data_IF_360265502657
#
_entry.id   IF_360265502657
#
_cell.length_a   1.000
_cell.length_b   1.000
_cell.length_c   1.000
_cell.angle_alpha   90.00
_cell.angle_beta   90.00
_cell.angle_gamma   90.00
#
_symmetry.space_group_name_H-M   'P 1'
#
loop_
_entity.id
_entity.type
_entity.pdbx_description
1 polymer ?
#
# COMPACT_ATOMS: atom_id res chain seq x y z
N UNK A 1 -15.20 1.21 8.63
CA UNK A 1 -15.59 1.80 7.38
C UNK A 1 -15.46 1.34 5.85
N UNK A 2 -16.65 0.63 5.37
CA UNK A 2 -16.69 0.04 4.24
C UNK A 2 -15.72 0.38 3.07
N UNK A 3 -14.56 -0.07 2.61
CA UNK A 3 -14.22 0.41 0.73
C UNK A 3 -14.92 0.10 -0.20
N UNK A 4 -15.47 1.02 -0.80
CA UNK A 4 -16.38 0.71 -1.84
C UNK A 4 -15.57 -0.26 -3.18
N UNK A 5 -15.64 -1.52 -2.89
CA UNK A 5 -15.56 -2.62 -3.77
C UNK A 5 -13.61 -2.56 -3.33
N UNK A 6 -12.88 -3.86 -4.21
CA UNK A 6 -11.62 -4.12 -4.16
C UNK A 6 -11.15 -3.07 -5.48
N UNK A 7 -9.91 -2.61 -4.88
CA UNK A 7 -9.29 -2.00 -6.69
C UNK A 7 -9.03 -2.99 -7.71
N UNK A 8 -8.86 -2.65 -8.71
CA UNK A 8 -9.20 -3.88 -10.04
C UNK A 8 -7.54 -3.97 -10.29
N UNK A 9 -7.16 -4.99 -10.83
CA UNK A 9 -5.54 -5.09 -11.22
C UNK A 9 -5.38 -4.14 -11.80
N UNK A 10 -4.12 -3.22 -11.86
CA UNK A 10 -3.62 -2.03 -13.16
C UNK A 10 -4.45 -1.02 -12.78
N UNK A 11 -5.32 -0.55 -11.52
CA UNK A 11 -5.74 0.70 -11.32
C UNK A 11 -5.28 0.88 -9.49
N UNK A 12 -5.24 1.87 -10.05
CA UNK A 12 -4.51 2.64 -8.72
C UNK A 12 -5.60 3.63 -7.55
N UNK A 13 -5.83 3.03 -6.10
CA UNK A 13 -6.77 3.92 -5.49
C UNK A 13 -5.38 5.25 -4.27
N UNK A 14 -5.97 6.04 -4.35
CA UNK A 14 -5.46 7.45 -3.61
C UNK A 14 -6.37 7.77 -2.58
N UNK A 15 -5.56 7.99 -1.32
CA UNK A 15 -6.07 8.19 -0.06
C UNK A 15 -4.81 9.57 0.67
N UNK A 16 -5.91 10.46 1.27
CA UNK A 16 -5.31 11.62 2.02
C UNK A 16 -5.46 11.24 3.23
N UNK A 17 -4.60 10.46 4.17
CA UNK A 17 -4.67 10.43 5.80
C UNK A 17 -4.27 10.95 6.15
N UNK A 18 -3.45 12.41 5.80
CA UNK A 18 -2.83 13.43 6.68
C UNK A 18 -3.89 14.33 7.19
N UNK A 19 -3.53 14.74 8.53
CA UNK A 19 -4.44 15.60 9.36
C UNK A 19 -4.76 17.02 8.63
N UNK A 20 -6.06 17.48 8.86
CA UNK A 20 -6.25 19.15 8.49
C UNK A 20 -5.26 20.04 8.22
N UNK A 21 -4.60 21.02 7.48
CA UNK A 21 -3.52 21.82 7.79
C UNK A 21 -2.26 21.32 7.72
N UNK A 22 -1.64 19.60 7.37
CA UNK A 22 -0.56 19.77 7.26
C UNK A 22 -0.10 20.05 6.67
N UNK A 23 1.28 20.18 6.92
CA UNK A 23 2.09 21.01 5.66
C UNK A 23 3.12 20.24 5.58
N UNK A 24 3.26 19.73 4.31
CA UNK A 24 4.73 18.91 3.34
C UNK A 24 5.99 19.43 3.84
N UNK A 25 7.38 18.87 4.27
CA UNK A 25 8.53 18.93 4.54
C UNK A 25 8.79 19.73 3.60
N UNK A 26 9.54 21.08 4.14
CA UNK A 26 10.62 21.80 3.31
C UNK A 26 12.14 21.78 3.53
N UNK A 27 12.57 20.69 3.07
CA UNK A 27 14.16 20.82 3.28
C UNK A 27 14.83 19.94 1.73
N UNK A 28 15.85 20.50 1.96
CA UNK A 28 17.11 19.88 0.82
C UNK A 28 17.24 18.25 0.27
N UNK A 29 16.75 18.02 1.37
CA UNK A 29 17.26 16.19 1.82
C UNK A 29 15.29 15.44 1.98
N UNK A 30 15.59 14.03 0.96
CA UNK A 30 14.16 13.74 1.17
C UNK A 30 15.10 12.05 1.82
N UNK A 31 14.24 11.86 2.58
CA UNK A 31 14.45 10.46 3.22
C UNK A 31 13.42 9.43 2.13
N UNK A 32 13.87 8.73 1.85
CA UNK A 32 13.38 7.43 1.17
C UNK A 32 13.27 6.14 1.69
N UNK A 33 12.40 5.45 2.01
CA UNK A 33 12.34 4.12 2.39
C UNK A 33 11.92 2.81 1.87
N UNK A 34 12.15 1.87 1.65
CA UNK A 34 11.55 0.84 0.84
C UNK A 34 11.47 -0.50 1.42
N UNK A 35 10.12 -1.17 1.33
CA UNK A 35 10.11 -2.42 2.38
C UNK A 35 9.38 -3.43 1.89
N UNK A 36 9.30 -4.46 1.58
CA UNK A 36 8.48 -5.45 1.55
C UNK A 36 8.07 -5.69 2.52
N UNK A 37 6.48 -5.55 2.92
CA UNK A 37 6.46 -6.04 4.56
C UNK A 37 5.20 -7.37 4.76
N UNK A 38 5.80 -8.41 3.76
CA UNK A 38 4.99 -9.85 3.76
C UNK A 38 3.98 -9.61 3.88
N UNK A 39 2.63 -8.87 3.25
CA UNK A 39 1.46 -9.05 3.34
C UNK A 39 1.17 -8.08 4.75
N UNK A 40 1.63 -7.58 5.60
CA UNK A 40 1.63 -6.65 7.12
C UNK A 40 1.15 -7.76 7.90
N UNK A 41 1.84 -9.34 7.89
CA UNK A 41 1.23 -10.03 8.76
C UNK A 41 1.92 -9.36 10.47
N UNK A 42 2.50 -8.80 10.79
CA UNK A 42 3.37 -8.41 11.80
C UNK A 42 2.74 -6.40 11.87
N UNK A 43 1.51 -6.24 11.41
CA UNK A 43 0.97 -4.65 11.12
C UNK A 43 1.67 -3.83 12.15
N UNK A 44 1.07 -4.18 13.57
CA UNK A 44 1.49 -2.92 14.50
C UNK A 44 3.16 -2.94 14.60
N UNK A 45 3.86 -4.16 14.65
CA UNK A 45 5.44 -3.88 14.99
C UNK A 45 6.36 -2.94 13.41
N UNK A 46 5.64 -3.30 12.36
CA UNK A 46 5.56 -2.64 11.45
C UNK A 46 5.71 -1.21 11.67
N UNK A 47 4.18 -0.69 11.96
CA UNK A 47 4.01 0.69 12.10
C UNK A 47 4.85 0.96 13.01
N UNK A 48 4.67 0.77 14.29
CA UNK A 48 5.76 0.89 15.32
C UNK A 48 7.43 1.39 14.59
N UNK A 49 7.64 0.38 13.69
CA UNK A 49 9.42 0.48 13.21
C UNK A 49 9.60 1.63 12.00
N UNK A 50 8.06 1.57 11.21
CA UNK A 50 8.03 2.79 10.36
C UNK A 50 8.09 4.80 10.88
N UNK A 51 7.23 4.50 11.90
CA UNK A 51 7.29 5.76 12.96
C UNK A 51 8.62 6.38 13.52
N UNK A 52 9.51 5.30 13.67
CA UNK A 52 10.59 5.00 14.37
C UNK A 52 11.59 5.54 12.99
N UNK A 53 11.74 4.89 11.71
CA UNK A 53 12.50 5.59 10.86
C UNK A 53 11.84 7.16 10.03
N UNK A 54 11.04 7.62 10.41
CA UNK A 54 10.16 8.41 9.84
C UNK A 54 10.71 9.24 8.51
N UNK A 55 10.64 8.37 7.23
CA UNK A 55 11.07 8.59 5.88
C UNK A 55 10.29 9.54 5.34
N UNK A 56 10.13 10.27 4.85
CA UNK A 56 9.11 11.08 4.16
C UNK A 56 8.78 10.74 3.04
N UNK A 57 9.07 9.97 2.54
CA UNK A 57 8.12 8.66 1.31
C UNK A 57 8.60 7.71 1.63
N UNK A 58 7.58 6.47 1.37
CA UNK A 58 8.04 5.18 1.97
C UNK A 58 7.37 4.24 0.87
N UNK A 59 7.80 3.13 0.13
CA UNK A 59 7.86 2.64 -0.87
C UNK A 59 7.51 0.74 -0.30
N UNK A 60 6.21 0.75 -0.38
CA UNK A 60 5.80 -0.70 0.27
C UNK A 60 5.58 -1.93 -0.64
N UNK A 61 6.09 -3.01 -0.55
CA UNK A 61 5.84 -4.40 -1.44
C UNK A 61 4.80 -5.35 -0.29
N UNK A 62 4.38 -5.95 -1.64
CA UNK A 62 3.48 -7.21 -0.85
C UNK A 62 1.94 -6.52 0.69
N UNK A 63 1.70 -5.26 -0.03
CA UNK A 63 0.52 -4.55 0.57
C UNK A 63 -0.73 -5.30 0.11
N UNK A 64 -1.40 -5.56 1.44
CA UNK A 64 -2.92 -6.55 1.23
C UNK A 64 -3.83 -6.17 1.38
N UNK A 65 -5.07 -6.38 1.03
CA UNK A 65 -6.34 -5.38 0.85
C UNK A 65 -7.54 -6.63 0.88
N UNK A 66 -7.81 -6.40 1.97
CA UNK A 66 -9.31 -7.53 1.90
C UNK A 66 -8.84 -8.77 1.85
N UNK A 67 -8.50 -9.01 1.99
CA UNK A 67 -7.84 -10.35 2.09
C UNK A 67 -8.13 -11.22 3.32
N UNK A 68 -8.60 -12.54 3.45
CA UNK A 68 -9.13 -13.18 4.85
C UNK A 68 -7.69 -13.38 5.61
N UNK A 69 -6.48 -13.71 4.88
CA UNK A 69 -5.63 -13.94 5.95
C UNK A 69 -4.98 -12.75 6.52
N UNK A 70 -5.48 -11.48 6.54
CA UNK A 70 -4.78 -9.63 6.99
C UNK A 70 -6.55 -9.91 7.92
N UNK A 71 -7.26 -10.44 7.85
CA UNK A 71 -8.61 -9.97 8.52
C UNK A 71 -9.63 -9.30 7.66
N UNK A 72 -9.37 -9.00 6.49
CA UNK A 72 -9.99 -8.46 5.51
C UNK A 72 -9.76 -6.87 5.59
N UNK A 73 -8.60 -6.76 6.16
CA UNK A 73 -7.67 -5.47 6.38
C UNK A 73 -7.14 -4.38 5.22
N UNK A 74 -7.17 -3.94 4.75
CA UNK A 74 -5.85 -2.89 3.78
C UNK A 74 -4.80 -2.26 4.57
N UNK A 75 -3.81 -3.19 4.66
CA UNK A 75 -2.50 -2.97 5.10
C UNK A 75 -2.10 -1.82 4.88
N UNK A 76 -1.91 -0.94 4.11
CA UNK A 76 -1.76 0.05 3.34
C UNK A 76 -2.00 1.20 4.10
N UNK A 77 -3.48 1.48 4.06
CA UNK A 77 -4.08 2.34 4.53
C UNK A 77 -4.32 2.24 5.93
N UNK A 78 -3.96 0.96 6.15
CA UNK A 78 -4.18 0.87 8.50
C UNK A 78 -2.73 1.88 8.27
N UNK A 79 -1.28 1.75 8.01
CA UNK A 79 -0.53 2.25 7.78
C UNK A 79 -0.36 3.67 7.37
N UNK A 80 -0.94 4.06 6.87
CA UNK A 80 -0.69 5.45 6.48
C UNK A 80 -2.17 6.19 7.59
N UNK A 81 -3.02 5.45 7.76
CA UNK A 81 -3.83 6.21 8.27
C UNK A 81 -3.20 6.54 9.77
N UNK A 82 -2.50 5.18 10.61
CA UNK A 82 -1.42 4.91 11.70
C UNK A 82 -0.12 6.41 11.54
N UNK A 83 0.46 6.80 10.14
CA UNK A 83 1.62 7.45 10.39
C UNK A 83 0.95 9.17 10.07
N UNK A 84 -0.37 9.20 9.55
CA UNK A 84 -0.89 10.43 9.14
C UNK A 84 0.01 10.82 7.50
N UNK A 85 -0.56 9.70 6.66
CA UNK A 85 0.53 9.98 5.11
C UNK A 85 -0.55 9.79 4.05
N UNK A 86 -0.45 10.96 3.01
CA UNK A 86 -0.70 10.42 1.83
C UNK A 86 -0.34 8.59 1.62
N UNK A 87 -1.09 8.34 0.92
CA UNK A 87 -1.41 7.04 0.29
C UNK A 87 -1.89 6.96 -0.42
N UNK A 88 -0.93 5.80 -1.30
CA UNK A 88 -1.27 5.45 -3.28
C UNK A 88 -0.97 4.06 -3.26
N UNK A 89 -2.18 3.39 -3.43
CA UNK A 89 -2.09 1.36 -3.60
C UNK A 89 -2.33 1.80 -5.26
N UNK A 90 -1.01 0.57 -5.79
CA UNK A 90 -1.50 0.09 -6.89
C UNK A 90 -1.97 -1.76 -6.84
N UNK A 91 -2.90 -2.05 -7.45
CA UNK A 91 -3.27 -3.15 -7.08
C UNK A 91 -2.40 -3.79 -8.89
N UNK A 92 -1.66 -4.80 -8.23
CA UNK A 92 -0.99 -6.09 -8.94
C UNK A 92 -1.56 -6.82 -9.54
N UNK A 93 -2.15 -7.75 -8.75
CA UNK A 93 -3.08 -8.86 -8.53
C UNK A 93 -4.49 -9.43 -7.76
N UNK A 94 -5.21 -10.13 -8.12
CA UNK A 94 -6.53 -10.39 -7.23
C UNK A 94 -5.70 -12.34 -7.06
N UNK A 95 -5.95 -11.72 -5.65
CA UNK A 95 -5.49 -13.08 -4.30
C UNK A 95 -6.69 -14.20 -3.94
N UNK A 96 -7.01 -14.84 -5.24
CA UNK A 96 -8.30 -15.54 -5.39
C UNK A 96 -8.25 -16.61 -4.06
N UNK A 97 -9.75 -16.34 -3.49
CA UNK A 97 -9.91 -17.75 -2.47
C UNK A 97 -9.89 -19.18 -2.65
N UNK A 98 -9.22 -19.77 -1.85
CA UNK A 98 -9.08 -21.36 -1.85
C UNK A 98 -9.42 -22.26 -0.91
N UNK A 99 -10.25 -23.08 -1.10
CA UNK A 99 -10.34 -24.02 -0.04
C UNK A 99 -8.96 -25.04 0.15
N UNK A 100 -8.23 -24.76 -0.84
CA UNK A 100 -6.80 -25.46 -0.49
C UNK A 100 -5.13 -24.74 0.34
N UNK A 101 -5.87 -23.16 0.44
CA UNK A 101 -5.20 -22.84 1.33
C UNK A 101 -5.59 -22.69 2.86
N UNK A 102 -4.71 -22.41 3.74
CA UNK A 102 -4.66 -22.35 4.96
C UNK A 102 -5.15 -21.20 5.48
N UNK A 103 -5.05 -20.64 6.53
CA UNK A 103 -5.49 -19.49 7.13
C UNK A 103 -4.63 -18.54 7.00
N UNK A 104 -3.32 -18.59 7.05
CA UNK A 104 -2.22 -17.72 6.88
C UNK A 104 -1.59 -17.49 5.10
N UNK A 105 -2.36 -18.32 4.43
CA UNK A 105 -1.75 -18.06 3.27
C UNK A 105 -3.27 -18.12 2.29
N UNK A 106 -4.68 -18.20 3.08
CA UNK A 106 -5.89 -17.37 2.07
C UNK A 106 -6.26 -16.29 1.68
N UNK A 107 -6.77 -16.36 0.69
CA UNK A 107 -7.08 -15.12 -0.24
C UNK A 107 -8.61 -14.38 -0.24
N UNK A 108 -8.86 -14.03 -1.14
CA UNK A 108 -10.18 -13.27 -1.11
C UNK A 108 -10.34 -12.07 -1.12
N UNK A 109 -9.14 -10.87 -1.39
CA UNK A 109 -9.12 -9.68 -1.77
C UNK A 109 -7.94 -9.56 -2.63
N UNK A 110 -6.84 -7.87 -2.89
CA UNK A 110 -6.14 -8.04 -3.71
C UNK A 110 -4.74 -7.64 -3.30
N UNK A 111 -3.73 -7.77 -3.90
CA UNK A 111 -2.61 -7.34 -3.47
C UNK A 111 -2.00 -6.37 -4.58
N UNK A 112 -0.44 -5.53 -4.13
CA UNK A 112 0.14 -5.10 -4.91
C UNK A 112 0.77 -4.02 -4.27
N UNK A 113 1.13 -3.04 -4.45
CA UNK A 113 2.62 -2.07 -4.46
C UNK A 113 2.12 -0.78 -4.15
N UNK A 114 2.36 0.04 -2.77
CA UNK A 114 1.74 1.11 -2.26
C UNK A 114 3.22 2.13 -1.95
N UNK A 115 2.73 3.84 -2.65
CA UNK A 115 3.70 4.72 -1.94
C UNK A 115 2.48 5.31 -1.02
N UNK A 116 3.55 5.61 0.26
CA UNK A 116 3.17 6.24 1.30
C UNK A 116 3.82 7.74 1.32
N UNK A 117 3.42 8.67 1.77
CA UNK A 117 4.21 9.72 1.34
C UNK A 117 3.84 11.29 2.23
N UNK A 118 4.47 12.41 2.60
CA UNK A 118 4.51 13.06 3.61
C UNK A 118 3.96 14.37 2.76
N UNK A 119 4.30 14.30 1.15
CA UNK A 119 4.17 15.19 0.45
C UNK A 119 2.63 15.30 -0.46
N UNK A 120 2.42 16.35 -1.12
CA UNK A 120 0.88 16.26 -1.67
C UNK A 120 1.41 15.33 -2.77
N UNK A 121 0.22 14.44 -3.16
CA UNK A 121 0.48 13.64 -4.91
C UNK A 121 -0.19 14.47 -5.64
N UNK A 122 0.01 15.32 -6.50
CA UNK A 122 -0.49 15.96 -7.87
C UNK A 122 -1.09 14.89 -9.09
N UNK A 123 -0.41 13.91 -9.04
CA UNK A 123 -0.58 13.01 -10.52
C UNK A 123 -0.06 11.62 -9.97
N UNK A 124 -0.88 11.05 -10.44
CA UNK A 124 -0.54 9.10 -10.52
C UNK A 124 -0.52 8.72 -11.63
N UNK A 125 0.60 7.74 -12.21
CA UNK A 125 0.33 7.19 -13.36
C UNK A 125 1.04 5.90 -13.11
N UNK A 126 0.52 4.75 -14.18
CA UNK A 126 0.97 3.58 -14.30
C UNK A 126 1.47 3.38 -15.50
N UNK A 127 2.96 2.84 -15.33
CA UNK A 127 3.62 2.70 -16.76
C UNK A 127 3.40 1.18 -16.70
N UNK A 128 2.82 0.73 -18.49
CA UNK A 128 2.61 -0.32 -18.79
C UNK A 128 3.32 -1.03 -19.66
N UNK A 129 3.87 -1.95 -19.23
CA UNK A 129 4.91 -2.53 -20.04
C UNK A 129 4.37 -3.34 -20.60
N UNK A 130 4.83 -3.72 -22.31
CA UNK A 130 4.21 -4.31 -23.39
C UNK A 130 5.85 -4.93 -24.13
N UNK A 131 5.43 -6.35 -23.72
CA UNK A 131 6.69 -7.17 -24.68
C UNK A 131 5.78 -7.08 -26.05
N UNK A 132 6.81 -7.09 -27.19
CA UNK A 132 6.46 -7.12 -28.44
C UNK A 132 7.40 -8.20 -28.98
N UNK A 133 7.35 -9.39 -29.26
CA UNK A 133 7.84 -10.09 -29.96
C UNK A 133 8.56 -9.67 -31.48
N UNK A 134 9.73 -9.36 -31.61
CA UNK A 134 10.03 -9.45 -32.95
C UNK A 134 10.54 -10.49 -33.59
N UNK A 135 9.09 -11.36 -34.21
CA UNK A 135 9.46 -12.32 -35.22
C UNK A 135 8.83 -11.44 -36.35
#
# INVERSE_FOLDING_TARGET
MQQAGLTPPGKVFTRDCRPAGFTPPCGETIKLLQWNIERGYQLAGIIEELKAIDADIIALQEVDVGCERSGGADTGLAIAEAMGLNYVFLCEFEELHSPLRDARTQGGGVHGNAILTKFDVSEVAVVRHRWVSLT
#
